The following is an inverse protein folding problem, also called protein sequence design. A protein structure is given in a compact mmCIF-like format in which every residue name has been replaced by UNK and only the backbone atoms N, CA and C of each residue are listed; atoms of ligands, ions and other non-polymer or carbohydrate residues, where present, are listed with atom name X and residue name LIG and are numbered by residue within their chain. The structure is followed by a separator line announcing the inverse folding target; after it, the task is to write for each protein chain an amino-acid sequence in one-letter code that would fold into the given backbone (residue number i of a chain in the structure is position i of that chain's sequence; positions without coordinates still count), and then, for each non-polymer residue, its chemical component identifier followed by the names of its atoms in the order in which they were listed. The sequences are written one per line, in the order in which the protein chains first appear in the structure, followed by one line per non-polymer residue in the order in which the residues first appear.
data_IF_860357260917
#
_entry.id   IF_860357260917
#
_cell.length_a   1.000
_cell.length_b   1.000
_cell.length_c   1.000
_cell.angle_alpha   90.00
_cell.angle_beta   90.00
_cell.angle_gamma   90.00
#
_symmetry.space_group_name_H-M   'P 1'
#
loop_
_entity.id
_entity.type
_entity.pdbx_description
1 polymer ?
#
# COMPACT_ATOMS: atom_id res chain seq x y z
N UNK A 1 32.92 -14.30 -17.78
CA UNK A 1 31.41 -14.33 -18.81
C UNK A 1 30.01 -13.33 -17.79
N UNK A 2 29.76 -12.85 -18.87
CA UNK A 2 28.68 -11.79 -18.25
C UNK A 2 27.61 -12.92 -17.98
N UNK A 3 27.03 -13.27 -16.89
CA UNK A 3 25.50 -13.79 -16.96
C UNK A 3 25.03 -13.24 -17.14
N UNK A 4 23.86 -13.09 -17.84
CA UNK A 4 22.63 -12.34 -17.95
C UNK A 4 22.08 -13.17 -17.16
N UNK A 5 21.16 -12.55 -16.33
CA UNK A 5 20.23 -12.78 -15.39
C UNK A 5 19.11 -11.82 -16.47
N UNK A 6 18.56 -13.12 -16.76
CA UNK A 6 16.94 -12.79 -17.41
C UNK A 6 15.86 -12.93 -16.08
N UNK A 7 15.13 -11.78 -16.17
CA UNK A 7 14.47 -11.98 -15.32
C UNK A 7 12.97 -13.19 -14.98
N UNK A 8 13.20 -13.91 -14.76
CA UNK A 8 11.73 -14.66 -14.66
C UNK A 8 10.88 -14.09 -13.54
N UNK A 9 9.48 -14.43 -13.60
CA UNK A 9 8.59 -14.06 -12.86
C UNK A 9 7.75 -15.51 -13.16
N UNK A 10 7.23 -15.71 -11.80
CA UNK A 10 6.52 -17.25 -11.81
C UNK A 10 5.32 -16.28 -10.70
N UNK A 11 4.09 -17.50 -10.95
CA UNK A 11 2.83 -17.54 -9.65
C UNK A 11 3.17 -18.40 -8.78
N UNK A 12 3.00 -18.86 -7.63
CA UNK A 12 2.54 -19.50 -7.04
C UNK A 12 1.26 -19.23 -6.00
N UNK A 13 0.22 -20.12 -6.24
CA UNK A 13 -0.83 -20.01 -5.09
C UNK A 13 -0.65 -21.51 -4.46
N UNK A 14 -0.43 -20.82 -2.98
CA UNK A 14 -0.41 -21.34 -1.70
C UNK A 14 -1.66 -21.60 -1.06
N UNK A 15 -2.21 -22.78 -0.79
CA UNK A 15 -3.17 -22.84 0.00
C UNK A 15 -2.72 -22.36 1.46
N UNK A 16 -3.31 -21.32 2.29
CA UNK A 16 -3.19 -21.50 3.44
C UNK A 16 -3.83 -22.20 4.30
N UNK A 17 -3.71 -23.08 4.06
CA UNK A 17 -4.33 -24.31 4.66
C UNK A 17 -4.47 -24.11 6.42
N UNK A 18 -5.37 -24.62 6.98
CA UNK A 18 -5.94 -25.08 8.61
C UNK A 18 -4.57 -25.32 9.22
N UNK A 19 -3.27 -25.19 8.92
CA UNK A 19 -2.58 -24.67 10.00
C UNK A 19 -2.00 -23.75 10.36
N UNK A 20 -2.11 -23.38 11.71
CA UNK A 20 -1.47 -22.01 12.12
C UNK A 20 -0.23 -21.38 12.19
N UNK A 21 0.85 -22.18 10.92
CA UNK A 21 1.77 -21.76 10.58
C UNK A 21 2.15 -22.17 9.33
N UNK A 22 2.28 -21.21 8.11
CA UNK A 22 3.45 -21.94 6.91
C UNK A 22 4.48 -21.31 6.89
N UNK A 23 5.61 -21.70 6.37
CA UNK A 23 7.15 -21.28 6.17
C UNK A 23 6.92 -21.62 4.86
N UNK A 24 7.28 -20.78 4.10
CA UNK A 24 7.70 -20.99 2.31
C UNK A 24 9.18 -20.44 2.28
N UNK A 25 9.96 -21.56 1.93
CA UNK A 25 11.22 -21.28 1.57
C UNK A 25 11.26 -21.79 -0.19
N UNK A 26 12.73 -20.82 -0.50
CA UNK A 26 13.22 -21.53 -2.00
C UNK A 26 14.59 -21.63 -1.54
N UNK A 27 14.48 -23.28 -2.86
CA UNK A 27 15.95 -23.25 -3.29
C UNK A 27 16.35 -23.07 -4.73
N UNK A 28 17.33 -23.01 -5.28
CA UNK A 28 17.88 -23.10 -6.43
C UNK A 28 18.68 -24.47 -6.59
N UNK A 29 18.06 -25.29 -7.85
CA UNK A 29 19.49 -26.14 -7.82
C UNK A 29 19.83 -26.14 -9.20
N UNK A 30 21.18 -26.05 -8.79
CA UNK A 30 23.18 -25.84 -10.37
C UNK A 30 23.27 -27.41 -10.76
N UNK A 31 22.72 -27.94 -11.32
CA UNK A 31 23.63 -29.44 -11.23
C UNK A 31 22.89 -30.46 -9.89
N UNK A 32 24.58 -30.75 -9.62
CA UNK A 32 24.00 -31.27 -7.69
C UNK A 32 24.22 -30.41 -6.97
N UNK A 33 24.46 -28.85 -7.19
CA UNK A 33 24.20 -27.89 -6.18
C UNK A 33 22.80 -27.49 -5.68
N UNK A 34 22.72 -27.58 -4.84
CA UNK A 34 21.26 -26.51 -4.29
C UNK A 34 22.06 -25.47 -3.16
N UNK A 35 21.48 -23.97 -3.25
CA UNK A 35 21.59 -23.50 -2.89
C UNK A 35 20.00 -22.82 -2.29
N UNK A 36 20.11 -22.14 -0.84
CA UNK A 36 18.71 -21.82 -0.45
C UNK A 36 18.69 -20.35 -0.70
N UNK A 37 17.67 -20.13 -1.45
CA UNK A 37 17.29 -18.80 -1.61
C UNK A 37 16.75 -17.65 -0.65
N UNK A 38 17.09 -16.55 -0.37
CA UNK A 38 16.62 -15.41 0.84
C UNK A 38 15.41 -14.85 0.16
N UNK A 39 14.09 -15.10 0.68
CA UNK A 39 13.00 -14.56 0.05
C UNK A 39 12.93 -13.60 1.25
N UNK A 40 12.63 -11.90 0.59
CA UNK A 40 12.17 -11.18 0.97
C UNK A 40 11.06 -10.26 0.96
N UNK A 41 10.36 -9.51 1.35
CA UNK A 41 9.30 -8.52 0.29
C UNK A 41 10.00 -8.01 -0.62
N UNK A 42 9.46 -7.39 -1.56
CA UNK A 42 9.83 -6.13 -3.01
C UNK A 42 10.38 -5.37 -2.32
N UNK A 43 11.12 -4.78 -3.02
CA UNK A 43 12.16 -3.64 -3.18
C UNK A 43 11.36 -2.25 -2.95
N UNK A 44 10.26 -2.23 -3.47
CA UNK A 44 9.50 -1.25 -3.05
C UNK A 44 8.34 -0.98 -2.02
N UNK A 45 8.58 -2.27 -1.25
CA UNK A 45 7.79 -2.42 -0.04
C UNK A 45 9.29 -2.47 0.83
N UNK A 46 10.43 -2.67 0.54
CA UNK A 46 11.71 -3.25 0.98
C UNK A 46 12.07 -1.78 2.13
N UNK A 47 11.80 -0.61 1.38
CA UNK A 47 12.29 1.11 1.87
C UNK A 47 11.29 1.66 3.02
N UNK A 48 10.40 0.75 3.60
CA UNK A 48 9.63 0.96 4.86
C UNK A 48 9.28 -0.47 5.45
N UNK A 49 9.09 -1.50 4.68
CA UNK A 49 8.79 -2.82 5.55
C UNK A 49 9.62 -3.76 5.59
N UNK A 50 10.53 -3.65 4.20
CA UNK A 50 11.31 -4.57 4.30
C UNK A 50 12.98 -4.35 5.31
N UNK A 51 13.09 -3.28 6.00
CA UNK A 51 14.35 -2.51 5.87
C UNK A 51 14.16 -2.79 7.75
N UNK A 52 13.13 -3.28 8.49
CA UNK A 52 12.68 -3.52 9.84
C UNK A 52 12.70 -5.03 10.01
N UNK A 53 13.06 -5.43 11.04
CA UNK A 53 13.06 -6.91 11.57
C UNK A 53 11.57 -7.38 12.38
N UNK A 54 10.62 -6.00 12.81
CA UNK A 54 9.33 -6.44 12.58
C UNK A 54 8.60 -5.92 11.65
N UNK A 55 8.83 -5.88 10.00
CA UNK A 55 8.24 -5.87 9.22
C UNK A 55 6.65 -7.39 8.92
N UNK A 56 5.82 -6.74 8.95
CA UNK A 56 4.71 -7.72 8.80
C UNK A 56 3.45 -6.58 7.36
N UNK A 57 2.71 -8.10 7.03
CA UNK A 57 1.70 -7.82 6.21
C UNK A 57 0.49 -8.37 6.69
N UNK A 58 -0.35 -7.70 7.06
CA UNK A 58 -1.79 -8.80 7.06
C UNK A 58 -2.54 -8.79 6.15
N UNK A 59 -3.36 -10.22 5.84
CA UNK A 59 -4.16 -10.26 5.40
C UNK A 59 -5.30 -11.31 5.22
N UNK A 60 -6.51 -11.32 4.29
CA UNK A 60 -7.52 -12.18 4.99
C UNK A 60 -8.44 -11.38 4.75
N UNK A 61 -9.52 -11.52 5.11
CA UNK A 61 -10.99 -10.91 4.84
C UNK A 61 -11.08 -10.18 6.13
N UNK A 62 -10.49 -10.72 7.47
CA UNK A 62 -10.32 -9.99 8.35
C UNK A 62 -9.20 -9.68 8.79
N UNK A 63 -8.22 -9.66 8.19
CA UNK A 63 -6.75 -9.59 8.30
C UNK A 63 -5.90 -10.99 9.29
N UNK A 64 -6.96 -11.67 9.63
CA UNK A 64 -6.20 -12.69 10.33
C UNK A 64 -5.05 -13.53 10.23
N UNK A 65 -4.43 -13.19 9.20
CA UNK A 65 -2.58 -13.56 8.61
C UNK A 65 -1.84 -12.83 8.34
N UNK A 66 -0.54 -13.15 8.85
CA UNK A 66 0.34 -11.97 9.31
C UNK A 66 1.01 -12.56 8.32
N UNK A 67 2.07 -12.24 7.21
CA UNK A 67 2.77 -12.80 6.61
C UNK A 67 4.46 -11.95 7.34
N UNK A 68 5.36 -12.71 7.24
CA UNK A 68 6.78 -11.98 7.95
C UNK A 68 7.75 -12.93 7.40
N UNK A 69 8.87 -11.81 7.01
CA UNK A 69 10.06 -11.97 6.49
C UNK A 69 11.37 -13.32 7.49
N UNK A 70 11.23 -13.95 8.21
CA UNK A 70 12.06 -14.29 8.75
C UNK A 70 13.07 -15.27 8.26
N UNK A 71 14.69 -14.81 8.79
CA UNK A 71 15.60 -15.30 8.28
C UNK A 71 15.74 -15.41 6.43
N UNK A 72 15.54 -16.66 5.83
CA UNK A 72 15.66 -17.16 4.76
C UNK A 72 14.06 -17.26 4.07
N UNK A 73 13.10 -17.64 4.88
CA UNK A 73 11.69 -17.88 4.67
C UNK A 73 10.93 -16.38 4.44
N UNK A 74 10.09 -16.59 4.26
CA UNK A 74 8.56 -16.04 4.26
C UNK A 74 7.79 -16.90 5.37
N UNK A 75 6.75 -16.15 6.03
CA UNK A 75 6.02 -17.02 7.55
C UNK A 75 4.96 -16.38 6.72
N UNK A 76 4.15 -17.20 7.34
CA UNK A 76 2.24 -17.00 7.47
C UNK A 76 1.70 -17.46 8.30
N UNK A 77 1.35 -16.52 9.04
CA UNK A 77 0.93 -17.37 10.93
C UNK A 77 -0.65 -16.52 10.50
N UNK A 78 -1.61 -17.47 11.27
CA UNK A 78 -2.85 -17.22 11.42
C UNK A 78 -2.57 -16.14 13.13
N UNK A 79 -3.01 -14.85 13.39
CA UNK A 79 -2.80 -13.96 14.15
C UNK A 79 -4.00 -13.49 14.79
N UNK A 80 -4.13 -13.24 16.07
CA UNK A 80 -5.34 -12.70 16.90
C UNK A 80 -4.98 -11.27 16.99
N UNK A 81 -5.87 -10.27 17.28
CA UNK A 81 -6.03 -9.01 17.77
C UNK A 81 -4.66 -8.55 18.48
N UNK A 82 -5.18 -9.09 19.61
CA UNK A 82 -3.74 -8.40 20.60
C UNK A 82 -2.28 -9.36 19.78
N UNK A 83 -1.98 -9.72 19.15
CA UNK A 83 -0.69 -10.19 18.54
C UNK A 83 -0.15 -9.19 17.33
N UNK A 84 -1.44 -8.96 16.76
CA UNK A 84 -1.19 -7.51 15.68
C UNK A 84 -1.35 -6.80 15.95
N UNK A 85 -1.76 -6.00 17.48
CA UNK A 85 -1.42 -4.51 18.61
C UNK A 85 0.01 -5.14 18.98
N UNK A 86 0.69 -5.91 19.39
CA UNK A 86 1.66 -5.69 19.57
C UNK A 86 3.15 -5.93 18.63
N UNK A 87 2.68 -6.57 17.32
CA UNK A 87 3.50 -6.71 16.18
C UNK A 87 3.73 -4.90 15.95
N UNK A 88 2.33 -4.11 15.59
CA UNK A 88 2.33 -2.67 15.45
C UNK A 88 3.19 -1.95 16.08
N UNK A 89 2.99 -2.22 17.56
CA UNK A 89 3.72 -1.46 18.42
C UNK A 89 5.32 -1.50 18.66
N UNK A 90 5.65 -3.20 17.87
CA UNK A 90 7.06 -2.77 17.84
C UNK A 90 7.47 -2.15 16.49
N UNK A 91 7.17 -2.42 15.26
CA UNK A 91 7.49 -1.72 14.19
C UNK A 91 7.10 -0.39 14.40
N UNK A 92 6.22 0.29 15.33
CA UNK A 92 6.21 1.83 15.32
C UNK A 92 7.37 2.33 16.27
N UNK A 93 7.55 1.32 17.12
CA UNK A 93 8.95 1.55 17.92
C UNK A 93 10.32 1.33 17.09
N UNK A 94 10.28 0.63 16.43
CA UNK A 94 11.75 0.48 15.38
C UNK A 94 11.92 1.83 14.62
N UNK A 95 10.76 1.97 13.73
CA UNK A 95 10.76 3.46 12.92
C UNK A 95 10.70 4.52 13.95
N UNK A 96 10.62 4.66 15.06
CA UNK A 96 10.83 5.84 15.50
C UNK A 96 12.35 6.06 16.21
N UNK A 97 13.21 5.07 15.97
CA UNK A 97 14.14 4.70 16.81
C UNK A 97 14.94 5.03 15.24
N UNK A 98 14.94 5.12 13.80
CA UNK A 98 15.57 5.28 13.31
C UNK A 98 15.41 6.95 12.89
N UNK A 99 16.04 7.46 11.68
CA UNK A 99 16.20 8.61 11.03
C UNK A 99 14.86 9.46 10.97
N UNK A 100 14.78 10.78 10.91
CA UNK A 100 13.65 11.79 10.70
C UNK A 100 12.79 11.14 9.15
N UNK A 101 13.23 10.76 8.44
CA UNK A 101 12.26 10.32 7.33
C UNK A 101 11.45 9.32 7.60
N UNK A 102 11.90 8.04 8.41
CA UNK A 102 11.39 7.14 8.92
C UNK A 102 10.35 7.25 10.15
N UNK A 103 10.74 8.19 10.78
CA UNK A 103 9.58 8.70 11.75
C UNK A 103 8.79 9.60 11.15
N UNK A 104 8.15 10.33 10.27
CA UNK A 104 6.93 10.37 9.41
C UNK A 104 6.59 9.57 8.96
N UNK A 105 6.66 8.52 8.57
CA UNK A 105 6.16 7.22 8.23
C UNK A 105 5.35 6.75 9.56
N UNK A 106 6.41 6.80 10.38
CA UNK A 106 5.36 6.52 11.70
C UNK A 106 4.33 6.92 12.29
N UNK A 107 4.52 8.41 12.03
CA UNK A 107 3.43 9.14 12.57
C UNK A 107 2.47 8.66 11.45
N UNK A 108 2.56 8.83 9.67
CA UNK A 108 1.23 8.05 9.38
C UNK A 108 0.80 7.06 9.39
N UNK A 109 1.46 5.97 10.08
CA UNK A 109 0.66 4.77 10.33
C UNK A 109 -0.19 4.95 11.61
N UNK A 110 0.24 5.76 12.67
CA UNK A 110 -0.54 6.14 13.57
C UNK A 110 -1.47 6.71 13.24
N UNK A 111 -1.66 7.76 12.33
CA UNK A 111 -2.85 8.84 11.65
C UNK A 111 -4.13 7.67 10.87
N UNK A 112 -3.32 6.45 10.15
CA UNK A 112 -3.90 5.38 9.29
C UNK A 112 -4.90 4.89 10.64
N UNK A 113 -4.40 4.43 11.70
CA UNK A 113 -5.23 4.09 12.39
C UNK A 113 -6.41 4.28 13.51
N UNK A 114 -5.35 5.94 14.10
CA UNK A 114 -6.71 6.89 14.56
C UNK A 114 -7.94 7.31 13.30
N UNK A 115 -7.59 7.69 12.18
CA UNK A 115 -8.91 8.08 10.80
C UNK A 115 -9.33 6.75 10.24
N UNK A 116 -9.09 5.92 10.49
CA UNK A 116 -9.80 4.68 10.37
C UNK A 116 -11.08 4.32 10.37
N UNK A 117 -11.80 4.21 11.57
CA UNK A 117 -13.08 4.48 11.69
C UNK A 117 -14.36 5.19 10.81
N UNK A 118 -13.44 6.75 10.91
CA UNK A 118 -13.95 7.74 10.04
C UNK A 118 -13.95 7.37 8.18
N UNK A 119 -12.94 7.08 7.85
CA UNK A 119 -12.67 7.21 6.59
C UNK A 119 -12.91 5.66 5.80
N UNK A 120 -12.68 4.68 6.80
CA UNK A 120 -13.53 3.82 6.22
C UNK A 120 -15.18 3.08 5.79
N UNK A 121 -15.92 4.09 5.90
CA UNK A 121 -17.43 4.18 6.05
C UNK A 121 -18.10 4.24 5.04
N UNK A 122 -16.99 4.45 4.09
CA UNK A 122 -17.55 4.48 2.63
C UNK A 122 -16.22 4.68 1.70
N UNK A 123 -16.28 3.49 0.97
CA UNK A 123 -15.18 2.98 -0.29
C UNK A 123 -15.04 4.64 -0.63
N UNK A 124 -13.51 4.45 -0.74
CA UNK A 124 -12.72 6.05 -1.77
C UNK A 124 -12.33 5.22 -2.64
N UNK A 125 -12.69 6.43 -3.59
CA UNK A 125 -11.96 6.16 -5.37
C UNK A 125 -11.02 7.11 -5.70
N UNK A 126 -9.98 7.35 -5.94
CA UNK A 126 -9.15 8.61 -6.33
C UNK A 126 -8.81 8.65 -7.87
N UNK A 127 -8.67 9.62 -8.18
CA UNK A 127 -9.19 9.49 -10.20
C UNK A 127 -7.52 10.70 -10.15
N UNK A 128 -6.88 10.58 -10.68
CA UNK A 128 -5.39 11.27 -11.16
C UNK A 128 -5.15 10.92 -12.34
N UNK A 129 -4.54 12.31 -12.87
CA UNK A 129 -4.13 12.07 -14.33
C UNK A 129 -2.65 12.65 -14.38
N UNK A 130 -2.43 13.06 -15.07
CA UNK A 130 -0.80 13.58 -15.40
C UNK A 130 -0.59 14.96 -14.40
N UNK A 131 0.71 14.87 -13.55
CA UNK A 131 0.72 15.41 -12.64
C UNK A 131 0.73 17.01 -12.21
N UNK A 132 0.95 17.73 -13.61
CA UNK A 132 0.81 18.93 -13.92
C UNK A 132 -0.45 19.31 -14.90
N UNK A 133 -1.30 18.41 -15.75
CA UNK A 133 -2.26 18.37 -16.26
C UNK A 133 -3.68 17.88 -15.94
N UNK A 134 -4.45 18.22 -15.63
CA UNK A 134 -5.93 18.07 -15.96
C UNK A 134 -6.69 17.62 -17.45
N UNK A 135 -7.35 17.14 -17.39
CA UNK A 135 -8.45 17.20 -18.68
C UNK A 135 -7.95 15.94 -19.86
N UNK A 136 -7.56 14.95 -19.01
CA UNK A 136 -7.25 13.62 -19.44
C UNK A 136 -8.14 12.53 -19.31
N UNK A 137 -7.85 11.46 -19.57
CA UNK A 137 -8.47 9.91 -19.05
C UNK A 137 -9.21 9.93 -17.85
N UNK A 138 -8.95 10.45 -16.90
CA UNK A 138 -9.81 10.56 -15.46
C UNK A 138 -10.12 11.20 -15.11
N UNK A 139 -10.07 12.74 -15.72
CA UNK A 139 -11.64 13.53 -15.11
C UNK A 139 -12.29 13.13 -15.72
N UNK A 140 -12.83 12.56 -16.39
CA UNK A 140 -14.43 12.66 -17.29
C UNK A 140 -15.20 11.42 -16.67
N UNK A 141 -14.50 10.35 -16.08
CA UNK A 141 -14.91 9.33 -15.29
C UNK A 141 -15.53 10.28 -13.67
N UNK A 142 -14.50 10.60 -13.21
CA UNK A 142 -14.28 11.43 -11.92
C UNK A 142 -15.93 12.46 -12.24
N UNK A 143 -16.00 13.45 -12.66
CA UNK A 143 -17.27 14.17 -13.66
C UNK A 143 -18.06 13.22 -13.29
N UNK A 144 -18.37 12.33 -14.17
CA UNK A 144 -19.88 11.68 -14.09
C UNK A 144 -19.77 11.05 -12.73
N UNK A 145 -18.49 10.30 -12.18
CA UNK A 145 -19.43 9.54 -10.95
C UNK A 145 -19.68 10.54 -10.31
N UNK A 146 -18.91 11.91 -9.63
CA UNK A 146 -19.67 13.01 -9.01
C UNK A 146 -21.07 14.09 -9.32
N UNK A 147 -21.19 13.51 -10.50
CA UNK A 147 -22.40 14.05 -11.21
C UNK A 147 -23.42 13.01 -11.04
N UNK A 148 -23.45 11.78 -10.85
CA UNK A 148 -24.24 10.53 -10.50
C UNK A 148 -24.85 10.63 -9.17
N UNK A 149 -24.47 11.89 -8.12
CA UNK A 149 -24.60 11.58 -6.47
C UNK A 149 -24.91 10.52 -5.87
N UNK A 150 -23.98 9.40 -6.21
CA UNK A 150 -23.78 8.44 -5.10
C UNK A 150 -22.87 8.58 -3.93
N UNK A 151 -24.37 8.57 -2.84
CA UNK A 151 -23.96 8.50 -1.38
C UNK A 151 -23.14 7.76 -0.83
N UNK A 152 -22.56 6.67 -1.95
CA UNK A 152 -22.06 4.84 -1.33
C UNK A 152 -20.49 5.48 -1.62
N UNK A 153 -20.12 6.12 -2.45
CA UNK A 153 -18.73 6.28 -2.67
C UNK A 153 -18.09 7.43 -2.55
N UNK A 154 -16.95 7.81 -2.40
CA UNK A 154 -16.25 8.82 -2.25
C UNK A 154 -15.46 9.17 -3.45
N UNK A 155 -15.45 9.90 -3.88
CA UNK A 155 -15.07 10.78 -5.17
C UNK A 155 -13.80 11.61 -4.88
N UNK A 156 -12.34 11.40 -4.74
CA UNK A 156 -11.35 12.48 -5.30
C UNK A 156 -10.41 12.30 -6.32
N UNK A 157 -10.58 13.88 -7.02
CA UNK A 157 -9.58 13.91 -8.58
C UNK A 157 -8.32 14.88 -7.36
N UNK A 158 -7.23 14.04 -8.08
CA UNK A 158 -5.86 14.89 -7.32
C UNK A 158 -5.34 15.66 -8.41
N UNK A 159 -5.35 17.00 -8.22
CA UNK A 159 -4.17 18.27 -9.16
C UNK A 159 -3.53 18.81 -8.34
N UNK A 160 -2.36 19.43 -8.51
CA UNK A 160 -1.47 20.52 -8.32
C UNK A 160 -2.68 21.64 -8.47
N UNK A 161 -1.96 22.62 -6.70
CA UNK A 161 -3.19 23.40 -6.75
C UNK A 161 -2.41 24.53 -7.45
N UNK A 162 -1.25 25.00 -8.09
CA UNK A 162 -0.69 25.47 -9.00
C UNK A 162 -1.35 25.58 -10.58
N UNK A 163 -1.45 24.14 -10.72
CA UNK A 163 -2.36 24.13 -11.99
C UNK A 163 -3.89 25.03 -12.35
N UNK A 164 -3.37 25.42 -13.77
CA UNK A 164 -5.13 26.05 -14.00
C UNK A 164 -5.89 25.26 -13.94
N UNK A 165 -5.96 23.89 -14.16
CA UNK A 165 -6.88 22.98 -14.00
C UNK A 165 -7.77 22.92 -12.96
N UNK A 166 -6.68 23.20 -11.51
CA UNK A 166 -7.22 23.31 -9.87
C UNK A 166 -8.00 24.64 -10.04
N UNK A 167 -8.04 25.39 -10.61
CA UNK A 167 -9.14 26.57 -10.94
C UNK A 167 -10.22 26.44 -11.66
N UNK A 168 -9.87 25.95 -12.60
CA UNK A 168 -11.11 25.42 -13.70
C UNK A 168 -12.16 24.78 -12.90
N UNK A 169 -11.54 23.48 -12.35
CA UNK A 169 -12.48 22.25 -11.68
C UNK A 169 -13.31 22.90 -10.67
N UNK A 170 -12.62 24.01 -10.00
CA UNK A 170 -13.28 24.70 -8.63
C UNK A 170 -14.32 25.73 -9.19
N UNK A 171 -14.11 26.37 -10.25
CA UNK A 171 -15.32 27.38 -11.05
C UNK A 171 -16.27 26.63 -11.58
N UNK A 172 -16.20 25.04 -11.45
CA UNK A 172 -16.89 24.63 -12.42
C UNK A 172 -17.96 23.46 -11.07
N UNK A 173 -18.26 24.11 -9.78
CA UNK A 173 -18.16 23.73 -8.77
C UNK A 173 -17.65 22.05 -8.08
N UNK A 174 -16.56 21.69 -8.78
CA UNK A 174 -15.87 20.52 -7.90
C UNK A 174 -14.86 20.70 -7.15
N UNK A 175 -14.55 19.94 -5.95
CA UNK A 175 -13.67 20.23 -5.02
C UNK A 175 -12.79 19.16 -4.94
N UNK A 176 -11.56 19.73 -5.81
CA UNK A 176 -10.44 18.78 -6.15
C UNK A 176 -9.61 18.34 -4.98
N UNK A 177 -8.91 17.15 -4.75
CA UNK A 177 -8.14 16.90 -4.27
C UNK A 177 -6.44 18.01 -4.38
N UNK A 178 -6.03 18.69 -3.12
CA UNK A 178 -4.60 19.24 -3.61
C UNK A 178 -4.01 18.36 -3.16
N UNK A 179 -2.87 18.24 -4.27
CA UNK A 179 -1.60 17.09 -4.01
C UNK A 179 -0.73 17.99 -2.75
N UNK A 180 0.03 16.63 -2.24
CA UNK A 180 1.02 16.86 -1.11
C UNK A 180 -0.14 17.53 0.18
N UNK A 181 -0.98 17.93 -0.03
CA UNK A 181 -1.79 18.22 1.12
C UNK A 181 -2.50 16.85 2.53
N UNK A 182 -2.24 16.93 3.34
CA UNK A 182 -2.42 16.17 4.62
C UNK A 182 -3.63 15.46 3.92
N UNK A 183 -5.17 15.93 3.43
CA UNK A 183 -5.99 15.77 3.01
C UNK A 183 -5.89 14.55 1.73
N UNK A 184 -4.98 14.94 0.73
CA UNK A 184 -4.09 13.75 0.35
C UNK A 184 -4.04 12.63 0.57
N UNK A 185 -3.07 12.52 1.39
CA UNK A 185 -2.02 11.66 1.90
C UNK A 185 -2.85 10.76 2.74
N UNK A 186 -3.87 11.01 3.49
CA UNK A 186 -4.51 10.29 4.19
C UNK A 186 -5.92 9.96 3.10
N UNK A 187 -6.39 10.72 1.83
CA UNK A 187 -7.33 9.63 1.43
C UNK A 187 -6.32 8.66 0.49
N UNK A 188 -5.28 8.55 0.32
CA UNK A 188 -4.14 8.00 -0.56
C UNK A 188 -4.15 6.34 0.09
N UNK A 189 -4.11 6.74 1.82
CA UNK A 189 -3.74 5.54 2.39
C UNK A 189 -5.02 4.63 2.58
N UNK A 190 -6.19 5.48 2.41
CA UNK A 190 -7.43 4.50 2.18
C UNK A 190 -8.26 4.74 1.20
N UNK A 191 -7.32 4.74 0.01
CA UNK A 191 -8.21 4.53 -1.67
C UNK A 191 -7.79 3.06 -1.89
N UNK A 192 -9.25 2.87 -2.01
CA UNK A 192 -9.88 1.16 -2.36
C UNK A 192 -9.69 1.18 -3.68
N UNK A 193 -9.75 2.01 -4.72
CA UNK A 193 -9.66 1.95 -6.13
C UNK A 193 -8.71 3.42 -6.51
N UNK A 194 -7.95 3.16 -7.60
CA UNK A 194 -7.08 4.31 -8.12
C UNK A 194 -7.20 4.47 -9.62
N UNK A 195 -7.55 5.39 -10.61
CA UNK A 195 -8.12 5.65 -11.55
C UNK A 195 -6.77 6.38 -12.41
N UNK A 196 -5.91 5.63 -13.00
CA UNK A 196 -4.66 6.52 -13.05
C UNK A 196 -4.69 6.67 -15.44
N UNK A 197 -4.72 7.59 -15.65
CA UNK A 197 -4.58 7.82 -17.00
C UNK A 197 -2.66 7.94 -16.70
N UNK A 198 -2.18 7.09 -18.03
CA UNK A 198 -0.83 7.22 -18.42
C UNK A 198 -0.40 8.28 -19.08
#
# INVERSE_FOLDING_TARGET
GAAICKRHSFHLSIPVAKKNETAISCEAKFGTQIEAITLRFPSHFSRVCGAFTNSHWFFGDNREYMMTSERRSMVIRKVSKSQKFVKELKLLKDMFKKDNWTRKYAIFRMLYFICRPFMTRKPIWMYIDKIYKGGDSSEYPYKYASAQNSKDIKHYYLVDKKSTDYKRLKKEGYKPLVRDSLKHRLVFLYADMMVISN
#
